data_IF_426831672488
#
_entry.id   IF_426831672488
#
_cell.length_a   1.000
_cell.length_b   1.000
_cell.length_c   1.000
_cell.angle_alpha   90.00
_cell.angle_beta   90.00
_cell.angle_gamma   90.00
#
_symmetry.space_group_name_H-M   'P 1'
#
loop_
_entity.id
_entity.type
_entity.pdbx_description
1 polymer ?
#
# COMPACT_ATOMS: atom_id res chain seq x y z
N UNK A 1 24.48 -15.05 16.50
CA UNK A 1 23.94 -13.81 16.66
C UNK A 1 22.51 -13.86 17.77
N UNK A 2 22.97 -12.90 18.26
CA UNK A 2 21.77 -12.40 19.65
C UNK A 2 20.72 -12.26 18.83
N UNK A 3 19.33 -13.17 18.99
CA UNK A 3 18.25 -12.46 18.69
C UNK A 3 17.66 -11.52 19.43
N UNK A 4 17.23 -10.62 18.50
CA UNK A 4 16.38 -9.58 18.82
C UNK A 4 17.27 -8.13 19.03
N UNK A 5 18.44 -7.94 18.16
CA UNK A 5 19.12 -7.07 17.74
C UNK A 5 19.25 -7.02 15.98
N UNK A 6 19.32 -5.26 15.63
CA UNK A 6 18.23 -4.64 14.51
C UNK A 6 19.10 -3.27 14.40
N UNK A 7 20.08 -3.38 13.43
CA UNK A 7 20.28 -2.24 12.90
C UNK A 7 19.33 -1.34 12.74
N UNK A 8 19.46 0.36 12.63
CA UNK A 8 18.25 1.04 12.00
C UNK A 8 18.03 0.94 11.11
N UNK A 9 18.31 0.74 9.57
CA UNK A 9 18.07 0.26 8.15
C UNK A 9 17.41 -0.78 8.08
N UNK A 10 17.60 -1.49 8.73
CA UNK A 10 16.54 -2.75 9.37
C UNK A 10 15.48 -3.01 9.57
N UNK A 11 14.97 -1.66 10.40
CA UNK A 11 13.94 -1.20 11.23
C UNK A 11 12.65 -0.20 10.17
N UNK A 12 12.96 0.02 9.32
CA UNK A 12 12.84 1.01 8.65
C UNK A 12 11.63 0.53 7.78
N UNK A 13 10.30 1.23 7.74
CA UNK A 13 8.87 0.81 7.23
C UNK A 13 8.76 -0.58 8.07
N UNK A 14 9.06 -0.51 9.50
CA UNK A 14 8.52 -1.52 10.28
C UNK A 14 7.15 -1.24 11.00
N UNK A 15 6.28 -1.95 10.85
CA UNK A 15 5.18 -1.47 11.84
C UNK A 15 5.12 -1.44 13.29
N UNK A 16 5.10 -0.86 13.37
CA UNK A 16 4.59 -0.26 15.09
C UNK A 16 3.16 -0.53 15.54
N UNK A 17 2.96 -1.39 16.50
CA UNK A 17 2.09 -1.71 17.13
C UNK A 17 2.19 -1.85 18.87
N UNK A 18 1.14 -0.79 19.19
CA UNK A 18 0.67 -0.64 20.58
C UNK A 18 0.23 -1.93 21.41
N UNK A 19 0.47 -1.84 22.71
CA UNK A 19 -0.03 -2.97 23.59
C UNK A 19 -1.42 -3.28 23.46
N UNK A 20 -2.28 -2.56 22.41
CA UNK A 20 -3.67 -2.80 22.66
C UNK A 20 -4.09 -3.59 21.05
N UNK A 21 -2.81 -3.85 20.90
CA UNK A 21 -2.92 -4.22 19.46
C UNK A 21 -2.98 -3.50 18.24
N UNK A 22 -3.02 -1.86 18.02
CA UNK A 22 -3.63 -1.04 17.47
C UNK A 22 -2.25 -0.36 16.54
N UNK A 23 -2.38 -0.16 15.46
CA UNK A 23 -1.20 0.25 14.47
C UNK A 23 -0.92 1.76 14.70
N UNK A 24 0.32 1.95 15.45
CA UNK A 24 0.13 2.74 15.72
C UNK A 24 0.90 3.71 14.62
N UNK A 25 1.82 3.38 13.49
CA UNK A 25 2.67 3.78 11.88
C UNK A 25 3.62 3.36 12.14
N UNK A 26 4.28 3.44 11.32
CA UNK A 26 5.13 2.83 10.84
C UNK A 26 7.16 3.60 11.03
N UNK A 27 8.29 2.94 10.99
CA UNK A 27 9.59 3.75 11.59
C UNK A 27 10.01 4.42 10.02
N UNK A 28 10.23 5.51 9.88
CA UNK A 28 11.08 6.31 9.40
C UNK A 28 12.55 6.74 9.26
N UNK A 29 12.71 6.68 10.56
CA UNK A 29 14.32 6.78 10.68
C UNK A 29 14.36 6.67 12.24
N UNK A 30 15.24 6.95 12.73
CA UNK A 30 15.86 7.11 13.84
C UNK A 30 16.50 8.46 14.58
N UNK A 31 16.35 9.20 15.58
CA UNK A 31 16.84 10.08 16.29
C UNK A 31 17.47 9.41 17.17
N UNK A 32 19.26 10.25 17.68
CA UNK A 32 19.76 9.96 18.69
C UNK A 32 19.75 10.94 19.71
N UNK A 33 19.57 11.25 20.64
CA UNK A 33 19.62 11.77 22.17
C UNK A 33 20.48 11.58 23.12
N UNK A 34 21.11 12.49 23.92
CA UNK A 34 22.42 11.79 24.83
C UNK A 34 21.97 10.73 25.85
N UNK A 35 20.73 11.00 26.20
CA UNK A 35 20.41 9.69 26.79
C UNK A 35 18.75 8.79 26.43
N UNK A 36 18.26 8.92 24.97
CA UNK A 36 17.60 8.06 24.71
C UNK A 36 18.02 7.85 23.05
N UNK A 37 17.16 6.85 22.44
CA UNK A 37 17.03 6.67 21.05
C UNK A 37 15.77 7.02 20.62
N UNK A 38 15.49 7.53 19.47
CA UNK A 38 13.72 7.99 19.27
C UNK A 38 13.98 7.22 17.83
N UNK A 39 12.81 6.16 18.10
CA UNK A 39 12.37 6.02 16.52
C UNK A 39 11.39 6.79 15.84
N UNK A 40 11.67 8.12 15.10
CA UNK A 40 10.61 8.46 13.95
C UNK A 40 9.53 7.91 13.26
N UNK A 41 8.33 8.39 13.72
CA UNK A 41 7.01 7.07 12.96
C UNK A 41 6.08 8.28 12.29
N UNK A 42 5.72 7.75 11.27
CA UNK A 42 5.09 7.55 10.47
C UNK A 42 4.09 7.29 9.92
N UNK A 43 3.01 7.65 9.53
CA UNK A 43 1.63 7.56 9.62
C UNK A 43 1.09 7.48 7.88
N UNK A 44 0.49 6.47 7.13
CA UNK A 44 0.10 5.96 5.53
C UNK A 44 -1.26 6.56 6.00
N UNK A 45 -1.59 7.85 5.46
CA UNK A 45 -3.24 8.56 5.30
C UNK A 45 -3.47 8.37 3.24
N UNK A 46 -4.65 7.96 3.20
CA UNK A 46 -4.81 7.68 1.94
C UNK A 46 -5.96 9.21 1.34
N UNK A 47 -5.92 9.81 0.64
CA UNK A 47 -6.42 10.53 0.28
C UNK A 47 -6.80 10.24 -1.22
N UNK A 48 -8.36 10.66 -1.23
CA UNK A 48 -9.59 10.53 -2.79
C UNK A 48 -9.09 12.00 -3.13
N UNK A 49 -8.25 11.73 -4.25
CA UNK A 49 -8.61 13.29 -5.17
C UNK A 49 -9.24 12.68 -6.28
N UNK A 50 -9.53 13.89 -7.27
CA UNK A 50 -9.76 14.00 -8.75
C UNK A 50 -8.84 14.52 -9.30
N UNK A 51 -8.30 13.18 -10.37
CA UNK A 51 -7.57 13.40 -11.57
C UNK A 51 -8.21 13.27 -12.79
N UNK A 52 -7.34 13.63 -13.84
CA UNK A 52 -8.45 13.85 -15.26
C UNK A 52 -8.11 12.05 -15.69
N UNK A 53 -9.39 11.85 -15.73
CA UNK A 53 -9.52 10.82 -16.68
C UNK A 53 -8.68 10.76 -18.15
N UNK A 54 -7.75 10.53 -18.26
CA UNK A 54 -7.18 10.70 -19.25
C UNK A 54 -7.48 9.89 -20.72
N UNK A 55 -8.11 8.88 -20.65
CA UNK A 55 -8.60 7.47 -21.55
C UNK A 55 -9.77 8.50 -22.27
N UNK A 56 -10.72 8.91 -21.05
CA UNK A 56 -12.17 9.22 -21.32
C UNK A 56 -11.77 10.58 -21.95
N UNK A 57 -10.70 11.51 -21.77
CA UNK A 57 -9.93 12.71 -22.11
C UNK A 57 -10.21 12.63 -23.86
N UNK A 58 -9.17 11.64 -24.19
CA UNK A 58 -9.26 11.16 -25.46
C UNK A 58 -10.40 10.73 -26.21
N UNK A 59 -11.20 9.95 -25.59
CA UNK A 59 -11.85 9.34 -26.40
C UNK A 59 -13.56 10.49 -26.42
N UNK A 60 -13.19 10.96 -26.01
CA UNK A 60 -14.31 13.06 -26.03
C UNK A 60 -13.35 13.51 -26.88
N UNK A 61 -12.05 13.78 -26.97
CA UNK A 61 -11.66 15.22 -28.36
C UNK A 61 -11.99 14.13 -29.00
N UNK A 62 -11.44 12.72 -29.62
CA UNK A 62 -11.82 12.30 -30.68
C UNK A 62 -13.30 12.46 -31.33
N UNK A 63 -14.25 12.12 -30.67
CA UNK A 63 -15.79 12.68 -30.52
C UNK A 63 -16.07 14.11 -30.77
N UNK A 64 -15.68 15.12 -30.26
CA UNK A 64 -15.23 16.47 -30.66
C UNK A 64 -14.72 16.97 -31.85
N UNK A 65 -13.21 16.08 -32.19
CA UNK A 65 -12.33 16.35 -33.34
C UNK A 65 -13.27 16.03 -34.84
N UNK A 66 -14.16 14.73 -34.64
CA UNK A 66 -15.06 13.89 -35.45
C UNK A 66 -15.98 14.54 -36.05
N UNK A 67 -17.07 15.29 -34.93
CA UNK A 67 -17.91 16.42 -35.44
C UNK A 67 -17.78 17.47 -36.46
N UNK A 68 -16.39 17.88 -36.03
CA UNK A 68 -16.01 19.39 -36.43
C UNK A 68 -14.92 18.71 -38.21
N UNK A 69 -14.49 17.64 -38.03
CA UNK A 69 -14.40 16.95 -39.67
C UNK A 69 -15.60 16.51 -40.48
N UNK A 70 -16.15 17.57 -41.18
CA UNK A 70 -17.50 16.96 -42.60
C UNK A 70 -16.42 16.31 -43.17
N UNK A 71 -16.30 14.89 -43.25
CA UNK A 71 -15.43 13.80 -44.09
C UNK A 71 -16.30 12.52 -43.97
N UNK A 72 -15.92 12.58 -45.52
CA UNK A 72 -16.51 10.75 -45.85
C UNK A 72 -16.31 9.49 -44.95
N UNK A 73 -15.18 9.75 -44.37
CA UNK A 73 -14.27 8.75 -43.20
C UNK A 73 -14.16 9.47 -41.81
N UNK A 74 -14.95 8.26 -40.97
CA UNK A 74 -14.71 8.55 -39.45
C UNK A 74 -13.24 8.52 -39.01
N UNK A 75 -13.12 9.86 -38.40
CA UNK A 75 -11.27 10.14 -38.11
C UNK A 75 -11.12 9.02 -37.00
N UNK A 76 -9.48 8.57 -36.94
CA UNK A 76 -9.10 7.55 -36.18
C UNK A 76 -8.14 8.64 -35.23
N UNK A 77 -8.14 8.00 -33.55
CA UNK A 77 -7.17 8.33 -32.89
C UNK A 77 -5.91 8.91 -33.13
N UNK A 78 -4.87 8.32 -34.38
CA UNK A 78 -3.95 8.84 -34.86
C UNK A 78 -3.85 10.10 -35.53
N UNK A 79 -5.19 10.27 -36.09
CA UNK A 79 -5.50 11.67 -36.66
C UNK A 79 -5.78 12.82 -35.56
N UNK A 80 -6.17 12.22 -34.92
CA UNK A 80 -6.93 13.58 -34.05
C UNK A 80 -5.13 13.74 -32.97
N UNK A 81 -4.40 12.82 -32.75
CA UNK A 81 -2.95 13.09 -32.08
C UNK A 81 -1.99 14.12 -33.10
N UNK A 82 -2.28 13.48 -34.76
CA UNK A 82 -1.60 14.63 -35.50
C UNK A 82 -1.78 16.01 -35.59
N UNK A 83 -3.22 16.09 -35.02
CA UNK A 83 -3.84 17.54 -35.29
C UNK A 83 -3.46 18.27 -33.95
N UNK A 84 -3.34 17.43 -33.09
CA UNK A 84 -2.47 18.11 -32.09
C UNK A 84 -0.89 18.26 -32.03
N UNK A 85 -0.57 17.18 -31.87
CA UNK A 85 0.90 17.91 -32.43
C UNK A 85 0.93 18.93 -33.05
N UNK A 86 0.14 18.97 -34.58
CA UNK A 86 0.38 20.50 -35.83
C UNK A 86 0.00 21.67 -34.64
N UNK A 87 -1.17 21.41 -33.88
CA UNK A 87 -1.58 22.51 -33.53
C UNK A 87 -0.75 23.50 -32.15
N UNK A 88 0.12 22.28 -31.77
CA UNK A 88 0.81 22.86 -30.69
C UNK A 88 2.56 23.29 -31.16
N UNK A 89 2.91 22.60 -32.35
CA UNK A 89 4.16 22.62 -33.17
C UNK A 89 4.49 21.77 -32.56
N UNK A 90 4.52 20.46 -31.97
CA UNK A 90 5.20 19.49 -31.42
C UNK A 90 5.14 18.21 -32.55
N UNK A 91 6.24 18.34 -32.97
CA UNK A 91 6.36 17.34 -34.14
C UNK A 91 7.60 15.94 -34.27
N UNK A 92 8.02 16.33 -33.14
CA UNK A 92 9.84 15.98 -33.23
C UNK A 92 9.69 14.95 -31.23
N UNK A 93 7.91 15.06 -30.99
CA UNK A 93 8.08 14.11 -29.57
C UNK A 93 7.51 13.01 -30.01
N UNK A 94 7.51 12.06 -29.63
CA UNK A 94 7.32 10.59 -29.63
C UNK A 94 5.66 10.43 -29.24
N UNK A 95 5.86 10.53 -28.08
CA UNK A 95 4.91 11.05 -26.87
C UNK A 95 4.01 12.22 -26.51
N UNK A 96 2.68 12.07 -26.91
CA UNK A 96 2.09 13.11 -25.99
C UNK A 96 1.46 13.05 -24.57
N UNK A 97 2.02 13.86 -23.82
CA UNK A 97 1.25 13.71 -22.62
C UNK A 97 -0.03 14.58 -22.33
N UNK A 98 -0.94 13.76 -20.63
CA UNK A 98 -2.20 14.61 -20.04
C UNK A 98 -1.86 16.63 -20.31
N UNK A 99 -0.88 16.97 -20.28
CA UNK A 99 -0.67 18.48 -20.47
C UNK A 99 -0.77 18.62 -21.78
N UNK A 100 -0.46 18.33 -23.02
CA UNK A 100 -0.10 18.05 -24.34
C UNK A 100 -2.19 18.60 -24.72
N UNK A 101 -2.85 17.82 -24.20
CA UNK A 101 -4.12 17.60 -24.35
C UNK A 101 -4.90 18.22 -24.51
N UNK A 102 -4.46 18.84 -23.14
CA UNK A 102 -5.40 20.43 -22.10
C UNK A 102 -4.82 21.35 -22.44
N UNK A 103 -3.97 21.65 -23.51
CA UNK A 103 -3.36 23.10 -24.07
C UNK A 103 -4.12 22.73 -25.43
N UNK A 104 -3.74 21.57 -25.68
CA UNK A 104 -4.76 21.79 -27.01
C UNK A 104 -6.44 22.07 -27.23
N UNK A 105 -6.91 21.34 -25.92
CA UNK A 105 -8.36 22.15 -25.65
C UNK A 105 -8.27 23.35 -25.00
N UNK A 106 -7.41 24.31 -24.50
CA UNK A 106 -7.53 26.22 -24.78
C UNK A 106 -6.87 26.46 -25.73
N UNK A 107 -6.18 26.21 -26.76
CA UNK A 107 -5.78 26.41 -27.75
C UNK A 107 -7.00 26.56 -28.91
N UNK A 108 -7.61 25.34 -29.07
CA UNK A 108 -8.88 25.71 -29.98
C UNK A 108 -10.24 26.12 -29.04
N UNK A 109 -9.96 26.65 -28.33
CA UNK A 109 -10.90 27.14 -27.08
C UNK A 109 -12.53 26.46 -27.27
N UNK A 110 -11.87 24.92 -27.00
CA UNK A 110 -13.37 23.84 -26.73
C UNK A 110 -14.08 24.25 -25.64
N UNK A 111 -15.38 24.02 -25.69
CA UNK A 111 -16.30 24.13 -24.48
C UNK A 111 -16.29 22.74 -24.25
N UNK A 112 -15.96 21.69 -23.66
CA UNK A 112 -15.69 20.66 -22.90
C UNK A 112 -15.69 20.31 -21.65
N UNK A 113 -16.49 19.83 -21.02
CA UNK A 113 -16.04 19.33 -19.83
C UNK A 113 -14.96 18.17 -19.52
N UNK A 114 -14.04 18.41 -18.51
CA UNK A 114 -12.95 17.87 -18.81
C UNK A 114 -13.40 16.48 -17.80
N UNK A 115 -12.60 14.92 -18.14
CA UNK A 115 -13.86 14.26 -17.71
C UNK A 115 -12.21 13.57 -16.05
N UNK A 116 -13.32 13.48 -15.08
CA UNK A 116 -11.85 13.02 -13.88
C UNK A 116 -13.08 11.61 -13.42
N UNK A 117 -11.50 11.24 -13.24
CA UNK A 117 -11.64 9.86 -11.83
C UNK A 117 -11.13 10.07 -10.42
N UNK A 118 -11.62 8.81 -9.70
CA UNK A 118 -10.89 9.47 -8.00
C UNK A 118 -10.02 8.62 -8.38
N UNK A 119 -9.08 9.20 -7.57
CA UNK A 119 -7.77 8.44 -7.52
C UNK A 119 -6.92 8.31 -6.05
N UNK A 120 -7.10 6.92 -5.61
CA UNK A 120 -6.59 7.04 -4.23
C UNK A 120 -4.85 7.42 -3.68
N UNK A 121 -4.74 8.34 -3.27
CA UNK A 121 -3.27 8.62 -3.62
C UNK A 121 -2.85 8.22 -1.73
N UNK A 122 -1.51 7.79 -1.30
CA UNK A 122 -0.91 7.28 -0.21
C UNK A 122 0.01 8.28 -0.06
N UNK A 123 -0.26 9.39 1.47
CA UNK A 123 0.94 9.98 1.17
C UNK A 123 1.83 9.65 2.94
N UNK A 124 2.79 9.75 2.82
CA UNK A 124 3.41 9.18 4.51
C UNK A 124 3.37 11.09 4.97
N UNK A 125 2.98 10.83 6.51
CA UNK A 125 2.90 12.06 6.99
C UNK A 125 3.59 11.75 8.39
N UNK A 126 4.40 12.79 9.15
CA UNK A 126 4.99 12.43 10.30
C UNK A 126 3.83 12.46 11.57
N UNK A 127 4.00 11.77 12.22
CA UNK A 127 3.12 10.85 13.58
C UNK A 127 3.27 11.35 14.63
N UNK A 128 4.95 11.19 15.33
CA UNK A 128 5.27 11.28 16.48
C UNK A 128 6.95 10.50 16.44
N UNK A 129 6.95 10.43 17.92
CA UNK A 129 8.10 9.31 17.94
C UNK A 129 8.28 8.52 19.35
N UNK A 130 9.05 7.55 19.60
CA UNK A 130 8.93 6.43 20.10
C UNK A 130 10.19 6.15 21.05
N UNK A 131 10.61 6.33 22.10
CA UNK A 131 11.65 5.69 22.86
C UNK A 131 11.58 4.11 22.64
N UNK A 132 12.84 3.99 22.34
CA UNK A 132 13.19 2.37 22.35
C UNK A 132 12.92 1.55 23.73
N UNK A 133 12.91 2.49 24.46
CA UNK A 133 12.90 1.99 25.61
C UNK A 133 11.43 1.44 26.09
N UNK A 134 10.72 2.00 25.07
CA UNK A 134 8.96 1.58 25.00
C UNK A 134 8.55 0.75 24.10
N UNK A 135 10.21 -0.54 23.45
CA UNK A 135 9.76 -1.41 22.79
C UNK A 135 9.56 -2.51 23.26
N UNK A 136 8.95 -3.20 23.49
CA UNK A 136 8.93 -4.92 24.14
C UNK A 136 9.66 -5.75 23.58
N UNK A 137 9.19 -5.92 21.83
CA UNK A 137 9.65 -6.55 21.58
C UNK A 137 9.51 -6.16 19.83
N UNK A 138 10.95 -6.58 19.29
CA UNK A 138 11.05 -6.35 17.95
C UNK A 138 11.57 -7.81 16.47
N UNK A 139 10.50 -8.41 16.03
CA UNK A 139 10.95 -8.94 14.75
C UNK A 139 10.80 -8.95 13.49
N UNK A 140 11.75 -9.64 12.56
CA UNK A 140 12.09 -9.30 11.57
C UNK A 140 12.21 -10.44 10.73
N UNK A 141 11.25 -10.64 9.71
CA UNK A 141 11.65 -12.08 9.08
C UNK A 141 10.42 -12.40 7.91
N UNK A 142 10.90 -13.62 7.15
CA UNK A 142 9.93 -13.85 5.76
C UNK A 142 8.70 -14.56 6.44
N UNK A 143 7.85 -14.62 5.97
CA UNK A 143 6.37 -15.25 5.93
C UNK A 143 6.09 -15.46 4.95
N UNK A 144 5.34 -16.85 4.60
CA UNK A 144 4.60 -16.97 3.48
C UNK A 144 3.04 -15.92 3.12
N UNK A 145 3.27 -15.37 2.00
CA UNK A 145 1.93 -14.34 1.78
C UNK A 145 0.49 -15.38 2.04
N UNK A 146 -0.61 -15.06 2.52
CA UNK A 146 -1.49 -15.55 3.05
C UNK A 146 -2.48 -16.03 1.41
N UNK A 147 -1.99 -15.93 0.42
CA UNK A 147 -2.52 -16.53 -0.84
C UNK A 147 -1.45 -17.32 -1.33
N UNK A 148 -0.72 -17.84 -0.74
CA UNK A 148 0.37 -18.59 -1.10
C UNK A 148 1.51 -18.14 -2.21
N UNK A 149 1.10 -17.14 -2.80
CA UNK A 149 2.25 -17.27 -4.02
C UNK A 149 4.04 -16.40 -3.73
N UNK A 150 3.97 -16.62 -2.56
CA UNK A 150 5.29 -16.01 -2.56
C UNK A 150 5.60 -15.98 -0.74
N UNK A 151 6.63 -14.82 -0.58
CA UNK A 151 6.93 -14.46 1.16
C UNK A 151 6.96 -13.31 1.09
N UNK A 152 6.57 -12.51 2.19
CA UNK A 152 6.65 -11.53 2.54
C UNK A 152 7.34 -10.95 3.83
N UNK A 153 8.71 -9.90 3.49
CA UNK A 153 9.15 -9.99 5.10
C UNK A 153 8.24 -8.90 5.48
N UNK A 154 8.35 -8.91 6.82
CA UNK A 154 7.59 -8.20 7.94
C UNK A 154 8.73 -7.87 8.71
N UNK A 155 8.59 -6.49 9.35
CA UNK A 155 8.97 -5.92 10.38
C UNK A 155 8.19 -5.51 11.29
N UNK A 156 8.37 -6.30 12.68
CA UNK A 156 7.42 -5.49 13.62
C UNK A 156 8.38 -5.12 14.84
N UNK A 157 7.56 -4.11 15.42
CA UNK A 157 7.62 -3.50 16.52
C UNK A 157 6.37 -3.96 17.54
N UNK A 158 6.62 -4.30 18.79
CA UNK A 158 5.58 -4.12 19.45
C UNK A 158 6.04 -3.45 20.40
N UNK A 159 4.87 -1.97 20.95
CA UNK A 159 4.99 -1.59 22.60
C UNK A 159 4.41 -2.05 23.60
N UNK A 160 4.67 -1.46 24.83
CA UNK A 160 4.57 -1.65 26.14
C UNK A 160 3.45 -0.78 26.62
N UNK A 161 2.93 0.07 25.56
CA UNK A 161 2.39 1.34 26.06
C UNK A 161 1.27 1.29 25.02
N UNK A 162 0.15 1.83 25.43
CA UNK A 162 -1.26 1.42 24.24
C UNK A 162 -1.66 2.94 23.74
N UNK A 163 -0.64 3.42 22.91
CA UNK A 163 0.15 4.59 22.44
C UNK A 163 -1.11 5.01 21.19
N UNK A 164 -1.59 4.27 20.43
CA UNK A 164 -2.34 4.27 19.06
C UNK A 164 -3.63 4.56 19.70
N UNK A 165 -4.36 3.18 20.88
CA UNK A 165 -5.46 3.35 21.37
C UNK A 165 -5.67 4.93 22.48
N UNK A 166 -4.93 5.06 23.16
CA UNK A 166 -5.17 6.45 23.61
C UNK A 166 -5.03 7.40 22.69
N UNK A 167 -4.20 8.22 21.52
CA UNK A 167 -4.53 9.22 20.14
C UNK A 167 -6.13 9.06 19.95
N UNK A 168 -6.67 7.65 19.74
CA UNK A 168 -7.91 7.48 19.35
C UNK A 168 -8.52 7.29 20.08
N UNK A 169 -8.31 8.16 21.62
CA UNK A 169 -9.72 7.93 22.83
C UNK A 169 -10.23 6.55 23.10
N UNK A 170 -9.81 5.65 22.26
CA UNK A 170 -10.16 3.92 22.97
C UNK A 170 -10.08 3.69 24.05
N UNK A 171 -10.96 3.65 24.95
CA UNK A 171 -10.89 2.41 26.11
C UNK A 171 -10.51 1.30 25.96
N UNK A 172 -9.76 0.93 26.17
CA UNK A 172 -9.06 -0.57 26.54
C UNK A 172 -10.40 -1.56 26.86
N UNK A 173 -10.60 -2.37 26.56
CA UNK A 173 -11.47 -3.05 27.12
C UNK A 173 -10.94 -3.97 28.13
N UNK A 174 -11.32 -4.71 29.50
CA UNK A 174 -10.65 -5.07 30.22
C UNK A 174 -10.49 -6.31 29.75
N UNK A 175 -11.22 -7.16 28.80
CA UNK A 175 -10.91 -8.50 27.74
C UNK A 175 -10.83 -8.13 26.45
N UNK A 176 -10.05 -9.02 25.84
CA UNK A 176 -9.96 -8.71 24.47
C UNK A 176 -11.53 -9.02 24.09
N UNK A 177 -11.98 -7.94 23.09
CA UNK A 177 -12.91 -8.49 22.36
C UNK A 177 -13.52 -9.84 21.61
N UNK A 178 -14.07 -10.60 21.61
CA UNK A 178 -14.63 -11.84 20.51
C UNK A 178 -14.95 -10.70 19.18
N UNK A 179 -14.51 -11.82 18.06
CA UNK A 179 -15.02 -11.47 17.08
C UNK A 179 -15.33 -12.38 16.17
N UNK A 180 -15.95 -12.46 15.36
CA UNK A 180 -16.89 -13.69 14.33
C UNK A 180 -15.66 -13.97 13.22
N UNK A 181 -15.61 -15.49 12.61
CA UNK A 181 -14.41 -15.96 12.01
C UNK A 181 -14.38 -14.73 10.33
N UNK A 182 -15.22 -14.28 9.89
CA UNK A 182 -15.65 -13.63 9.14
C UNK A 182 -14.30 -12.30 9.14
N UNK A 183 -14.64 -11.86 10.56
CA UNK A 183 -13.63 -10.60 10.72
C UNK A 183 -12.64 -10.61 11.00
N UNK A 184 -12.45 -11.84 11.32
CA UNK A 184 -10.59 -11.99 11.47
C UNK A 184 -9.54 -12.81 10.85
N UNK A 185 -10.73 -13.42 10.12
CA UNK A 185 -10.09 -14.52 8.59
C UNK A 185 -9.00 -13.59 7.86
N UNK A 186 -7.67 -14.40 7.31
CA UNK A 186 -6.32 -13.10 6.73
C UNK A 186 -5.12 -12.45 7.79
N UNK A 187 -5.90 -11.85 8.82
CA UNK A 187 -5.74 -10.95 9.59
C UNK A 187 -4.50 -11.87 10.22
N UNK A 188 -2.62 -11.09 10.55
CA UNK A 188 -1.44 -11.88 11.08
C UNK A 188 -1.87 -12.01 12.13
N UNK A 189 -1.20 -12.86 12.63
CA UNK A 189 -1.06 -13.01 14.14
C UNK A 189 0.39 -13.41 14.88
N UNK A 190 0.34 -12.73 15.97
CA UNK A 190 1.70 -12.64 16.62
C UNK A 190 1.68 -13.24 17.86
N UNK A 191 2.95 -13.63 17.97
CA UNK A 191 2.90 -14.10 19.77
C UNK A 191 3.92 -12.87 20.43
N UNK A 192 3.68 -12.73 21.35
CA UNK A 192 4.43 -11.94 22.33
C UNK A 192 5.40 -11.40 22.13
N UNK A 193 6.76 -12.09 21.28
CA UNK A 193 7.93 -11.50 21.11
C UNK A 193 7.75 -10.91 20.03
N UNK A 194 6.98 -10.71 19.31
CA UNK A 194 6.35 -9.74 17.91
C UNK A 194 6.99 -10.74 16.69
N UNK A 195 6.76 -12.06 16.93
CA UNK A 195 7.12 -13.35 15.79
C UNK A 195 5.74 -13.27 15.31
N UNK A 196 5.85 -14.06 13.81
CA UNK A 196 4.87 -14.02 13.17
C UNK A 196 4.55 -15.48 12.73
N UNK A 197 3.19 -15.84 13.76
CA UNK A 197 2.98 -17.19 13.43
C UNK A 197 2.20 -17.86 12.61
N UNK A 198 1.37 -16.57 12.06
CA UNK A 198 0.68 -17.18 10.35
C UNK A 198 -0.22 -16.14 10.47
N UNK A 199 -1.24 -16.49 9.98
CA UNK A 199 -2.92 -15.91 9.72
C UNK A 199 -3.77 -16.90 10.23
N UNK A 200 -4.78 -15.68 10.91
CA UNK A 200 -6.23 -16.09 11.27
C UNK A 200 -7.07 -16.87 10.44
N UNK A 201 -7.49 -17.77 10.56
CA UNK A 201 -8.56 -19.02 9.97
C UNK A 201 -9.95 -18.66 10.43
N UNK A 202 -9.96 -19.24 11.37
CA UNK A 202 -11.26 -19.66 12.25
C UNK A 202 -11.20 -19.37 13.66
N UNK A 203 -12.20 -20.10 14.49
CA UNK A 203 -12.13 -19.85 16.14
C UNK A 203 -12.01 -21.13 16.43
N UNK A 204 -11.45 -21.67 17.28
CA UNK A 204 -11.61 -22.90 17.91
C UNK A 204 -12.78 -23.12 19.52
N UNK A 205 -13.99 -24.26 19.64
CA UNK A 205 -14.98 -24.20 20.92
C UNK A 205 -14.29 -25.06 21.39
N UNK A 206 -13.94 -24.84 22.38
CA UNK A 206 -13.74 -25.92 23.42
C UNK A 206 -14.24 -25.88 24.92
N UNK A 207 -14.22 -26.51 26.06
CA UNK A 207 -15.18 -26.76 27.07
C UNK A 207 -14.60 -25.64 28.27
N UNK A 208 -15.61 -24.39 28.17
CA UNK A 208 -14.66 -23.00 28.95
C UNK A 208 -13.57 -22.60 27.86
N UNK A 209 -13.49 -22.62 26.73
CA UNK A 209 -12.28 -21.81 26.04
C UNK A 209 -12.99 -21.56 24.63
N UNK A 210 -11.95 -20.17 24.31
CA UNK A 210 -12.26 -20.39 22.37
C UNK A 210 -10.61 -20.02 22.30
N UNK A 211 -10.35 -20.60 21.21
CA UNK A 211 -9.17 -21.03 20.41
C UNK A 211 -9.28 -20.11 19.08
N UNK A 212 -7.93 -19.42 18.90
CA UNK A 212 -7.59 -19.10 17.57
C UNK A 212 -7.05 -20.06 16.90
N UNK A 213 -7.41 -20.21 15.91
CA UNK A 213 -7.29 -21.42 14.76
C UNK A 213 -6.37 -20.39 13.71
N UNK A 214 -4.95 -20.87 13.34
CA UNK A 214 -3.84 -19.97 12.86
C UNK A 214 -3.06 -20.84 11.76
N UNK A 215 -3.13 -20.58 10.46
CA UNK A 215 -2.42 -20.99 9.49
C UNK A 215 -1.42 -20.57 8.52
N UNK A 216 -0.12 -21.57 8.57
CA UNK A 216 0.54 -21.19 7.53
C UNK A 216 0.36 -21.22 6.27
N UNK A 217 0.44 -20.60 5.19
CA UNK A 217 0.23 -20.96 4.26
C UNK A 217 1.18 -21.89 3.96
N UNK A 218 1.21 -23.04 2.98
CA UNK A 218 2.34 -23.53 2.40
C UNK A 218 2.49 -22.60 1.09
N UNK A 219 4.10 -22.83 0.95
CA UNK A 219 4.20 -21.85 -0.23
C UNK A 219 5.31 -23.29 -1.58
N UNK A 220 4.42 -23.81 -2.49
CA UNK A 220 4.62 -24.36 -3.59
C UNK A 220 5.95 -24.15 -4.29
N UNK A 221 7.01 -24.30 -4.47
CA UNK A 221 8.63 -23.99 -4.67
C UNK A 221 8.25 -24.84 -6.15
N UNK A 222 8.08 -23.88 -7.26
CA UNK A 222 8.29 -24.31 -8.90
C UNK A 222 9.74 -24.50 -8.62
N UNK A 223 10.49 -25.86 -8.31
CA UNK A 223 12.18 -26.36 -8.71
C UNK A 223 11.77 -26.24 -10.14
N UNK A 224 12.66 -25.78 -10.82
CA UNK A 224 13.35 -25.82 -12.54
C UNK A 224 14.42 -27.22 -12.33
N UNK A 225 13.65 -28.38 -12.64
CA UNK A 225 14.66 -29.32 -12.68
C UNK A 225 15.99 -29.01 -13.45
N UNK A 226 16.95 -28.84 -13.26
CA UNK A 226 18.18 -28.36 -14.35
C UNK A 226 18.60 -29.43 -15.04
N UNK A 227 18.37 -30.79 -14.13
CA UNK A 227 18.60 -31.88 -15.00
C UNK A 227 17.99 -32.28 -16.24
N UNK A 228 16.58 -31.50 -16.21
CA UNK A 228 15.89 -31.92 -17.70
C UNK A 228 16.52 -30.39 -18.73
N UNK A 229 17.01 -30.11 -18.33
CA UNK A 229 18.02 -29.08 -19.47
C UNK A 229 19.21 -28.90 -19.61
N UNK A 230 19.47 -30.06 -19.19
CA UNK A 230 21.21 -30.25 -19.83
C UNK A 230 21.28 -31.59 -20.39
N UNK A 231 20.56 -32.23 -20.84
CA UNK A 231 20.32 -33.14 -22.11
C UNK A 231 19.66 -32.34 -23.61
N UNK A 232 20.18 -31.76 -24.02
CA UNK A 232 20.23 -31.07 -25.38
C UNK A 232 21.85 -30.86 -26.10
#
# INVERSE_FOLDING_TARGET
MVDGVYRPEELIDAVVIDSEGYIYGYVKGIEIQERDVLLEIYEKRRYVTEVVDEKKLLDMLLEEFSKRKRGIRRPKLSDLLEDIRKTLGILDRAELSLKDYMEYIEKKKMKVEIPKKKETLERKHAKGEVSVKEVRAIWVGDVPTSDAKGFKRYRIILLETPRQARYANIRAPQQPPYYPPERIRGKLVLEPSAKVIGYADDLLIGPKFVGLRVKLPPVVKRGINLEALAID
#
